data_IF_280531387972
#
_entry.id   IF_280531387972
#
_cell.length_a   1.000
_cell.length_b   1.000
_cell.length_c   1.000
_cell.angle_alpha   90.00
_cell.angle_beta   90.00
_cell.angle_gamma   90.00
#
_symmetry.space_group_name_H-M   'P 1'
#
loop_
_entity.id
_entity.type
_entity.pdbx_description
1 polymer ?
#
# COMPACT_ATOMS: atom_id res chain seq x y z
N UNK A 1 -6.23 -4.35 -15.05
CA UNK A 1 -8.07 -4.77 -14.44
C UNK A 1 -8.21 -3.30 -13.40
N UNK A 2 -7.24 -2.90 -12.94
CA UNK A 2 -7.20 -1.31 -12.14
C UNK A 2 -8.15 -0.42 -13.23
N UNK A 3 -7.44 -0.38 -14.63
CA UNK A 3 -8.15 0.76 -15.79
C UNK A 3 -9.48 -0.05 -15.57
N UNK A 4 -9.69 -1.40 -16.01
CA UNK A 4 -10.69 -1.66 -16.33
C UNK A 4 -11.82 -1.05 -15.42
N UNK A 5 -11.84 -1.46 -13.84
CA UNK A 5 -12.76 -1.23 -12.95
C UNK A 5 -12.63 0.72 -12.86
N UNK A 6 -11.81 1.91 -13.18
CA UNK A 6 -12.04 3.10 -13.23
C UNK A 6 -12.76 3.14 -14.07
N UNK A 7 -12.60 2.57 -15.79
CA UNK A 7 -13.89 2.66 -16.90
C UNK A 7 -14.90 2.13 -16.44
N UNK A 8 -15.19 1.56 -15.52
CA UNK A 8 -16.44 1.15 -15.52
C UNK A 8 -17.20 1.98 -14.36
N UNK A 9 -16.45 2.63 -13.33
CA UNK A 9 -16.56 3.40 -12.19
C UNK A 9 -17.10 4.61 -13.15
N UNK A 10 -16.16 4.84 -13.89
CA UNK A 10 -16.90 6.10 -15.06
C UNK A 10 -17.89 5.96 -15.62
N UNK A 11 -18.08 5.18 -16.01
CA UNK A 11 -19.33 5.06 -16.76
C UNK A 11 -20.68 4.84 -16.31
N UNK A 12 -20.38 4.02 -14.75
CA UNK A 12 -21.88 3.88 -13.55
C UNK A 12 -21.83 5.88 -13.58
N UNK A 13 -20.77 6.39 -13.32
CA UNK A 13 -21.02 7.82 -12.69
C UNK A 13 -21.49 8.96 -13.68
N UNK A 14 -21.68 8.59 -14.94
CA UNK A 14 -21.57 9.78 -15.99
C UNK A 14 -22.64 8.95 -16.83
N UNK A 15 -23.24 7.73 -16.67
CA UNK A 15 -24.37 7.10 -17.63
C UNK A 15 -25.51 6.71 -16.60
N UNK A 16 -24.91 6.14 -15.33
CA UNK A 16 -25.68 5.61 -14.04
C UNK A 16 -25.78 3.89 -14.76
N UNK A 17 -24.98 3.70 -15.66
CA UNK A 17 -25.17 1.88 -16.08
C UNK A 17 -24.08 0.76 -15.10
N UNK A 18 -24.47 0.11 -14.33
CA UNK A 18 -23.84 -0.82 -13.91
C UNK A 18 -22.87 -1.92 -14.86
N UNK A 19 -21.77 -1.95 -15.55
CA UNK A 19 -21.35 -2.91 -16.00
C UNK A 19 -20.26 -3.63 -15.05
N UNK A 20 -20.59 -5.41 -15.17
CA UNK A 20 -19.53 -6.19 -14.17
C UNK A 20 -18.51 -6.22 -15.29
N UNK A 21 -17.06 -6.44 -14.39
CA UNK A 21 -16.05 -6.84 -14.84
C UNK A 21 -16.11 -8.25 -15.91
N UNK A 22 -16.75 -8.65 -15.62
CA UNK A 22 -17.14 -10.46 -16.49
C UNK A 22 -18.11 -9.72 -17.53
N UNK A 23 -18.93 -8.94 -17.79
CA UNK A 23 -19.57 -8.70 -19.16
C UNK A 23 -18.39 -7.47 -19.76
N UNK A 24 -17.60 -6.94 -18.91
CA UNK A 24 -16.06 -6.17 -20.34
C UNK A 24 -15.23 -6.52 -20.72
N UNK A 25 -14.98 -7.97 -19.88
CA UNK A 25 -13.82 -8.50 -20.15
C UNK A 25 -14.72 -9.81 -21.31
N UNK A 26 -16.13 -9.73 -21.82
CA UNK A 26 -16.48 -11.13 -22.46
C UNK A 26 -16.72 -10.38 -24.42
N UNK A 27 -16.25 -9.35 -23.86
CA UNK A 27 -15.81 -8.21 -25.30
C UNK A 27 -15.28 -7.18 -24.89
N UNK A 28 -13.59 -7.00 -24.21
CA UNK A 28 -12.74 -5.97 -24.26
C UNK A 28 -12.67 -4.59 -24.79
N UNK A 29 -13.75 -4.75 -26.08
CA UNK A 29 -13.13 -3.51 -26.76
C UNK A 29 -14.17 -2.56 -26.83
N UNK A 30 -13.96 -1.25 -27.52
CA UNK A 30 -15.57 0.05 -27.27
C UNK A 30 -16.61 -0.34 -27.86
N UNK A 31 -16.69 -1.01 -29.14
CA UNK A 31 -17.98 -1.27 -29.92
C UNK A 31 -18.72 -2.52 -29.16
N UNK A 32 -18.09 -3.10 -28.44
CA UNK A 32 -18.84 -4.40 -27.69
C UNK A 32 -19.25 -3.47 -26.11
N UNK A 33 -18.23 -2.86 -25.40
CA UNK A 33 -18.97 -1.51 -24.63
C UNK A 33 -20.11 -0.95 -24.65
N UNK A 34 -19.81 -0.23 -26.15
CA UNK A 34 -21.09 0.52 -26.51
C UNK A 34 -22.34 -0.33 -26.64
N UNK A 35 -22.28 -1.42 -27.29
CA UNK A 35 -23.15 -2.15 -27.29
C UNK A 35 -23.98 -2.62 -25.90
N UNK A 36 -23.24 -2.97 -25.17
CA UNK A 36 -23.56 -3.36 -23.92
C UNK A 36 -24.23 -2.06 -23.22
N UNK A 37 -23.79 -0.97 -23.43
CA UNK A 37 -23.95 0.28 -22.69
C UNK A 37 -25.32 1.00 -23.31
N UNK A 38 -25.83 0.60 -24.67
CA UNK A 38 -26.77 0.95 -25.52
C UNK A 38 -27.74 -0.09 -25.06
N UNK A 39 -27.84 -1.06 -25.07
CA UNK A 39 -28.66 -2.07 -24.56
C UNK A 39 -28.91 -2.14 -23.24
N UNK A 40 -28.16 -1.40 -22.33
CA UNK A 40 -28.84 -1.53 -20.80
C UNK A 40 -29.37 -0.26 -20.24
N UNK A 41 -29.12 0.73 -21.32
CA UNK A 41 -29.77 2.37 -21.39
C UNK A 41 -30.95 2.75 -21.67
N UNK A 42 -32.03 1.59 -20.79
CA UNK A 42 -33.36 1.85 -20.86
C UNK A 42 -33.78 1.56 -19.33
N UNK A 43 -33.13 1.25 -18.50
CA UNK A 43 -33.20 1.38 -16.81
C UNK A 43 -32.75 2.43 -16.67
N UNK A 44 -33.36 2.82 -16.05
CA UNK A 44 -33.14 4.13 -14.79
C UNK A 44 -33.03 3.34 -13.58
N UNK A 45 -32.06 2.55 -13.67
CA UNK A 45 -31.47 1.96 -11.97
C UNK A 45 -31.25 3.42 -11.10
N UNK A 46 -31.90 3.51 -10.44
CA UNK A 46 -31.54 4.64 -9.54
C UNK A 46 -29.99 4.25 -9.01
N UNK A 47 -29.26 4.90 -8.91
CA UNK A 47 -27.30 4.98 -8.52
C UNK A 47 -27.84 4.83 -7.02
N UNK A 48 -27.43 3.37 -6.69
CA UNK A 48 -27.66 3.09 -5.17
C UNK A 48 -26.63 3.66 -4.24
N UNK A 49 -26.89 5.58 -3.98
CA UNK A 49 -25.79 6.12 -3.62
C UNK A 49 -24.93 5.50 -2.33
N UNK A 50 -23.76 5.52 -3.11
CA UNK A 50 -22.77 4.99 -2.09
C UNK A 50 -22.94 5.35 -0.79
N UNK A 51 -23.36 4.39 0.51
CA UNK A 51 -23.05 4.65 1.55
C UNK A 51 -22.13 5.87 1.97
N UNK A 52 -23.35 6.74 2.88
CA UNK A 52 -22.21 8.39 3.37
C UNK A 52 -21.13 7.64 4.56
N UNK A 53 -20.04 7.95 4.01
CA UNK A 53 -19.01 7.13 5.02
C UNK A 53 -18.70 8.35 6.11
N UNK A 54 -19.23 8.00 7.50
CA UNK A 54 -18.92 8.57 8.47
C UNK A 54 -17.53 8.85 8.81
N UNK A 55 -17.23 10.08 8.68
CA UNK A 55 -15.72 10.23 9.27
C UNK A 55 -15.65 10.63 10.56
N UNK A 56 -14.82 9.75 11.63
CA UNK A 56 -14.92 9.13 13.00
C UNK A 56 -13.76 9.22 13.86
N UNK A 57 -13.25 10.32 13.76
CA UNK A 57 -11.56 10.82 14.01
C UNK A 57 -10.91 10.29 15.46
N UNK A 58 -12.63 10.70 16.19
CA UNK A 58 -12.20 9.78 17.28
C UNK A 58 -11.65 8.48 17.72
N UNK A 59 -12.70 7.96 16.76
CA UNK A 59 -12.49 6.28 17.03
C UNK A 59 -11.25 5.81 16.09
N UNK A 60 -10.64 6.43 15.15
CA UNK A 60 -9.60 6.14 14.21
C UNK A 60 -8.46 5.00 14.97
N UNK A 61 -8.73 5.22 16.48
CA UNK A 61 -7.49 3.67 16.93
C UNK A 61 -8.22 2.57 17.65
N UNK A 62 -9.83 1.99 17.36
CA UNK A 62 -10.12 1.58 17.91
C UNK A 62 -10.05 0.25 16.50
N UNK A 63 -9.86 -1.04 16.72
CA UNK A 63 -9.82 -1.63 16.27
C UNK A 63 -11.10 -2.06 15.24
N UNK A 64 -10.70 -2.96 14.23
CA UNK A 64 -11.59 -2.84 13.09
C UNK A 64 -11.23 -3.98 12.03
N UNK A 65 -12.55 -4.91 11.58
CA UNK A 65 -12.08 -5.98 10.61
C UNK A 65 -11.37 -5.49 9.75
N UNK A 66 -10.41 -7.04 9.20
CA UNK A 66 -10.17 -6.96 7.83
C UNK A 66 -10.68 -7.07 7.03
N UNK A 67 -10.51 -6.28 5.80
CA UNK A 67 -11.52 -6.31 4.35
C UNK A 67 -11.59 -8.15 4.27
N UNK A 68 -12.13 -8.71 3.34
CA UNK A 68 -12.04 -9.85 2.77
C UNK A 68 -10.94 -10.17 2.58
N UNK A 69 -10.24 -9.60 1.55
CA UNK A 69 -8.48 -9.45 0.84
C UNK A 69 -7.57 -9.96 1.84
N UNK A 70 -7.49 -8.53 3.05
CA UNK A 70 -6.76 -8.66 3.58
C UNK A 70 -6.82 -9.79 4.24
N UNK A 71 -8.37 -10.30 5.02
CA UNK A 71 -8.15 -11.74 5.58
C UNK A 71 -7.92 -12.96 4.99
N UNK A 72 -7.45 -12.88 3.39
CA UNK A 72 -7.39 -14.21 3.22
C UNK A 72 -5.71 -13.71 3.15
N UNK A 73 -4.93 -12.81 3.03
CA UNK A 73 -3.88 -12.75 3.46
C UNK A 73 -3.36 -13.17 4.75
N UNK A 74 -4.07 -12.95 6.36
CA UNK A 74 -3.46 -12.99 7.07
C UNK A 74 -3.77 -14.62 7.62
N UNK A 75 -4.91 -14.93 7.05
CA UNK A 75 -5.17 -16.75 7.19
C UNK A 75 -4.48 -17.67 6.53
N UNK A 76 -3.41 -16.99 5.26
CA UNK A 76 -2.61 -17.80 4.51
C UNK A 76 -1.32 -17.35 5.55
N UNK A 77 -0.80 -16.81 6.73
CA UNK A 77 0.11 -16.66 6.89
C UNK A 77 0.15 -18.12 8.21
N UNK A 78 -0.68 -18.76 8.88
CA UNK A 78 -1.10 -19.10 9.74
C UNK A 78 -0.37 -20.84 9.31
N UNK A 79 0.41 -21.19 10.36
CA UNK A 79 1.47 -22.12 10.38
C UNK A 79 0.33 -23.55 10.76
N UNK A 80 -1.02 -23.52 10.64
CA UNK A 80 -2.10 -24.66 10.89
C UNK A 80 -2.84 -25.37 9.45
N UNK A 81 -2.45 -24.37 8.62
CA UNK A 81 -3.13 -24.74 7.14
C UNK A 81 -2.08 -25.10 6.25
N UNK A 82 -2.02 -26.52 5.74
CA UNK A 82 -1.05 -27.33 5.18
C UNK A 82 -0.19 -26.18 4.10
N UNK A 83 -0.60 -25.49 3.05
CA UNK A 83 -0.19 -24.33 2.39
C UNK A 83 0.08 -23.46 2.99
N UNK A 84 0.35 -23.04 4.48
CA UNK A 84 0.32 -21.46 5.30
C UNK A 84 2.21 -21.20 4.98
N UNK A 85 2.20 -20.60 6.34
CA UNK A 85 2.91 -19.58 6.11
C UNK A 85 4.10 -18.73 5.55
N UNK A 86 3.22 -18.46 4.15
CA UNK A 86 3.15 -17.12 3.72
C UNK A 86 2.87 -16.09 3.82
N UNK A 87 3.73 -14.49 3.46
CA UNK A 87 3.56 -13.53 3.72
C UNK A 87 3.42 -12.86 1.90
N UNK A 88 1.94 -12.46 2.21
CA UNK A 88 1.92 -11.67 1.10
C UNK A 88 2.71 -10.30 1.28
N UNK A 89 3.22 -9.69 0.26
CA UNK A 89 4.41 -8.49 0.20
C UNK A 89 4.38 -8.22 -1.04
N UNK A 90 4.71 -6.76 -1.07
CA UNK A 90 5.70 -6.49 -1.98
C UNK A 90 6.74 -6.40 -1.87
N UNK A 91 8.16 -6.56 -2.51
CA UNK A 91 9.56 -6.18 -2.64
C UNK A 91 9.78 -5.43 -3.29
N UNK A 92 10.44 -4.84 -3.47
CA UNK A 92 11.35 -3.70 -4.93
C UNK A 92 12.52 -3.10 -4.34
N UNK A 93 13.11 -2.74 -5.57
CA UNK A 93 14.79 -2.10 -5.04
C UNK A 93 14.18 -0.96 -6.19
N UNK A 94 15.10 0.78 -5.64
CA UNK A 94 15.11 1.85 -6.20
C UNK A 94 16.64 2.15 -6.07
N UNK A 95 17.24 2.67 -7.32
CA UNK A 95 18.34 3.27 -7.61
C UNK A 95 18.62 4.62 -7.57
N UNK A 96 19.42 5.07 -6.36
CA UNK A 96 19.22 6.41 -6.39
C UNK A 96 20.81 6.79 -5.84
N UNK A 97 20.99 8.38 -6.56
CA UNK A 97 22.66 8.81 -6.15
C UNK A 97 22.41 10.14 -4.59
N UNK A 98 23.09 10.05 -4.15
CA UNK A 98 23.12 10.74 -3.08
C UNK A 98 22.05 11.32 -2.12
N UNK A 99 22.15 10.07 -1.73
CA UNK A 99 21.06 9.75 -0.83
C UNK A 99 21.45 10.31 0.49
N UNK A 100 20.72 11.56 0.97
CA UNK A 100 20.86 11.64 2.42
C UNK A 100 20.30 11.19 3.76
N UNK A 101 20.58 10.55 4.36
CA UNK A 101 20.40 10.04 5.39
C UNK A 101 19.62 10.48 6.12
N UNK A 102 19.82 11.40 6.72
CA UNK A 102 18.92 12.08 7.54
C UNK A 102 17.99 12.94 6.84
N UNK A 103 17.75 13.65 5.79
CA UNK A 103 16.77 13.84 5.41
C UNK A 103 15.86 12.85 4.88
N UNK A 104 16.40 11.26 4.69
CA UNK A 104 15.78 10.39 4.29
C UNK A 104 14.44 9.72 5.16
N UNK A 105 15.63 9.99 6.53
CA UNK A 105 14.57 9.15 7.67
C UNK A 105 13.56 10.32 7.89
N UNK A 106 14.02 11.88 8.21
CA UNK A 106 12.93 12.66 8.52
C UNK A 106 11.58 12.76 7.82
N UNK A 107 11.58 12.46 6.20
CA UNK A 107 10.81 12.93 5.61
C UNK A 107 9.96 10.78 5.17
N UNK A 108 10.67 9.83 5.91
CA UNK A 108 9.92 8.56 6.16
C UNK A 108 9.19 8.78 6.99
N UNK A 109 9.72 9.49 8.62
CA UNK A 109 8.77 9.50 9.67
C UNK A 109 7.64 10.78 9.26
N UNK A 110 7.64 11.31 8.49
CA UNK A 110 6.48 12.32 8.27
C UNK A 110 5.81 11.38 7.33
N UNK A 111 5.85 10.46 5.88
CA UNK A 111 5.00 9.81 5.15
C UNK A 111 4.43 8.84 6.35
N UNK A 112 4.89 8.23 7.58
CA UNK A 112 4.69 7.11 8.74
C UNK A 112 3.60 8.65 9.29
N UNK A 113 4.21 9.47 9.42
CA UNK A 113 2.95 10.11 10.71
C UNK A 113 1.45 10.68 10.01
N UNK A 114 1.65 10.84 8.63
CA UNK A 114 0.51 11.26 7.73
C UNK A 114 -0.56 9.83 7.15
N UNK A 115 -0.04 8.75 6.94
CA UNK A 115 -0.48 7.53 6.51
C UNK A 115 -0.93 6.65 7.57
N UNK A 116 -2.19 6.65 8.49
CA UNK A 116 -2.42 5.66 9.47
C UNK A 116 -2.46 4.36 9.38
N UNK A 117 -2.42 3.61 7.46
CA UNK A 117 -2.09 2.28 7.41
C UNK A 117 -0.81 1.75 7.63
N UNK A 118 0.28 2.95 7.71
CA UNK A 118 1.59 2.21 7.94
C UNK A 118 1.69 2.89 9.76
N UNK A 119 0.97 3.03 9.96
CA UNK A 119 1.27 2.26 12.05
C UNK A 119 0.04 1.32 12.52
N UNK A 120 -0.39 0.58 11.12
CA UNK A 120 -1.50 -0.78 11.31
C UNK A 120 -0.43 -1.84 11.77
N UNK A 121 -1.05 -2.33 12.61
CA UNK A 121 -1.00 -3.91 13.37
C UNK A 121 -2.27 -4.89 13.14
N UNK A 122 -2.11 -6.14 13.16
CA UNK A 122 -3.25 -6.86 13.31
C UNK A 122 -2.99 -7.90 14.37
N UNK A 123 -4.03 -7.98 15.42
CA UNK A 123 -4.47 -8.67 16.22
C UNK A 123 -4.43 -10.08 16.08
N UNK A 124 -3.83 -10.98 17.32
CA UNK A 124 -4.30 -12.45 17.35
C UNK A 124 -5.33 -12.69 16.89
N UNK A 125 -6.86 -11.83 17.03
CA UNK A 125 -7.93 -12.12 16.45
C UNK A 125 -8.52 -12.00 15.23
N UNK A 126 -7.48 -10.91 14.67
CA UNK A 126 -8.00 -11.13 13.10
C UNK A 126 -8.20 -9.45 13.03
N UNK A 127 -8.44 -8.73 13.97
CA UNK A 127 -8.50 -7.52 13.86
C UNK A 127 -7.34 -6.72 13.48
N UNK A 128 -7.65 -5.40 12.79
CA UNK A 128 -6.74 -4.28 12.79
C UNK A 128 -6.71 -3.15 13.63
N UNK A 129 -6.10 -2.16 13.77
CA UNK A 129 -5.84 -1.45 14.56
C UNK A 129 -4.50 -0.46 14.42
N UNK A 130 -4.99 0.95 14.36
CA UNK A 130 -4.20 1.93 13.64
C UNK A 130 -3.58 2.63 15.21
N UNK A 131 -2.05 2.20 15.63
CA UNK A 131 -1.58 2.86 16.78
C UNK A 131 -1.66 4.47 16.23
N UNK A 132 -1.70 4.84 17.76
CA UNK A 132 -2.04 6.37 17.90
C UNK A 132 -0.02 6.80 17.87
N UNK A 133 0.91 6.21 18.41
CA UNK A 133 1.97 6.64 18.24
C UNK A 133 3.05 5.46 18.34
N UNK A 134 4.00 5.84 17.31
CA UNK A 134 4.78 4.42 17.53
C UNK A 134 6.44 5.47 17.28
N UNK A 135 7.42 4.59 17.06
CA UNK A 135 8.68 4.94 17.82
C UNK A 135 9.17 5.47 16.21
N UNK A 136 10.07 6.42 16.34
CA UNK A 136 10.78 6.95 15.07
C UNK A 136 11.43 6.15 14.67
N UNK A 137 11.27 5.46 12.76
CA UNK A 137 11.28 4.58 12.17
C UNK A 137 13.16 5.04 11.42
N UNK A 138 14.12 3.93 11.93
CA UNK A 138 15.46 4.53 11.19
C UNK A 138 15.61 3.40 10.62
N UNK A 139 15.80 3.90 8.95
CA UNK A 139 16.60 3.18 7.79
C UNK A 139 18.13 2.95 8.26
N UNK A 140 17.95 1.52 8.87
CA UNK A 140 19.33 1.07 8.13
C UNK A 140 20.59 1.46 6.61
N UNK A 141 21.66 1.87 7.19
CA UNK A 141 22.66 2.94 6.19
C UNK A 141 23.72 1.88 6.09
N UNK A 142 23.82 1.32 4.75
CA UNK A 142 25.41 0.20 4.72
C UNK A 142 26.16 0.68 3.86
N UNK A 143 27.24 1.28 4.61
CA UNK A 143 28.34 1.47 3.16
C UNK A 143 29.24 1.30 3.21
N UNK A 144 29.78 0.80 1.84
CA UNK A 144 30.64 -0.53 1.49
C UNK A 144 31.63 0.09 0.57
N UNK A 145 32.49 -0.87 0.77
CA UNK A 145 34.18 0.02 0.58
C UNK A 145 34.69 -0.32 -1.53
N UNK A 146 33.70 -1.00 -1.70
CA UNK A 146 33.71 -1.55 -3.04
C UNK A 146 32.54 -1.94 -4.03
N UNK A 147 32.51 -1.47 -5.20
CA UNK A 147 31.19 -2.28 -5.86
C UNK A 147 30.92 -4.06 -5.69
N UNK A 148 32.18 -4.61 -5.06
CA UNK A 148 31.94 -6.27 -5.05
C UNK A 148 31.24 -6.19 -3.60
N UNK A 149 31.71 -5.53 -2.77
CA UNK A 149 31.12 -5.79 -1.66
C UNK A 149 29.60 -5.17 -1.28
N UNK A 150 29.15 -3.93 -2.49
CA UNK A 150 28.27 -3.21 -3.08
C UNK A 150 26.96 -4.37 -3.16
N UNK A 151 27.16 -4.95 -4.45
CA UNK A 151 26.92 -5.91 -5.39
C UNK A 151 26.44 -7.06 -4.04
N UNK A 152 27.59 -7.62 -3.44
CA UNK A 152 27.07 -9.07 -2.32
C UNK A 152 26.16 -8.36 -1.33
N UNK A 153 25.84 -6.96 -0.78
CA UNK A 153 25.50 -6.68 0.40
C UNK A 153 23.82 -6.61 -0.30
N UNK A 154 23.67 -6.29 -1.41
CA UNK A 154 22.47 -5.93 -2.03
C UNK A 154 22.20 -7.62 -2.43
N UNK A 155 22.83 -8.22 -2.66
CA UNK A 155 21.97 -9.48 -3.16
C UNK A 155 21.82 -10.41 -1.28
N UNK A 156 22.46 -10.15 -0.44
CA UNK A 156 22.09 -10.67 0.74
C UNK A 156 20.47 -9.64 1.13
N UNK A 157 20.89 -8.21 1.40
CA UNK A 157 19.42 -8.17 1.39
C UNK A 157 17.76 -8.49 0.94
N UNK A 158 18.12 -8.38 -0.71
CA UNK A 158 17.41 -9.25 -1.33
C UNK A 158 16.49 -10.52 -1.11
N UNK A 159 17.70 -11.77 -1.10
CA UNK A 159 17.60 -12.63 -0.40
C UNK A 159 16.60 -12.87 0.91
N UNK A 160 17.16 -11.78 1.95
CA UNK A 160 16.08 -11.45 3.21
C UNK A 160 15.08 -10.75 2.87
N UNK A 161 14.99 -9.97 2.22
CA UNK A 161 13.68 -9.11 2.28
C UNK A 161 12.57 -9.76 1.40
N UNK A 162 12.87 -10.02 0.18
CA UNK A 162 12.02 -10.77 -0.84
C UNK A 162 11.07 -11.85 -0.27
N UNK A 163 11.83 -12.48 0.87
CA UNK A 163 11.46 -13.99 1.49
C UNK A 163 11.15 -13.90 2.98
N UNK A 164 10.99 -12.77 3.70
CA UNK A 164 10.39 -12.40 4.96
C UNK A 164 9.15 -12.69 4.91
N UNK A 165 8.82 -12.97 6.25
CA UNK A 165 7.44 -13.00 6.96
C UNK A 165 7.98 -12.00 8.02
N UNK A 166 6.93 -10.80 7.74
CA UNK A 166 6.76 -9.63 9.31
C UNK A 166 5.82 -10.41 10.35
N UNK A 167 6.41 -10.13 10.97
CA UNK A 167 5.08 -10.30 12.37
C UNK A 167 3.98 -9.32 12.63
N UNK A 168 2.53 -9.49 12.13
CA UNK A 168 1.96 -8.43 11.83
C UNK A 168 0.76 -8.17 13.36
N UNK A 169 1.39 -9.00 13.72
CA UNK A 169 0.85 -8.28 15.55
C UNK A 169 1.80 -7.15 15.79
N UNK A 170 2.95 -6.84 15.38
CA UNK A 170 3.93 -5.72 15.78
C UNK A 170 4.46 -4.93 14.86
N UNK A 171 4.11 -3.35 15.32
CA UNK A 171 4.64 -2.26 14.22
C UNK A 171 6.29 -2.73 13.84
N UNK A 172 7.11 -2.40 13.17
CA UNK A 172 6.54 -1.95 11.76
C UNK A 172 5.68 -2.73 10.44
N UNK A 173 4.90 -3.27 9.98
CA UNK A 173 4.49 -4.00 8.66
C UNK A 173 5.53 -3.86 7.40
N UNK A 174 6.69 -2.74 7.45
CA UNK A 174 7.17 -2.46 6.43
C UNK A 174 8.84 -2.89 6.86
N UNK A 175 9.77 -2.81 5.78
CA UNK A 175 11.05 -2.78 6.07
C UNK A 175 11.79 -2.22 5.31
N UNK A 176 12.92 -1.06 4.95
CA UNK A 176 13.71 -0.51 4.36
C UNK A 176 15.20 -0.64 4.63
N UNK A 177 16.14 -0.84 3.83
CA UNK A 177 17.51 -0.89 3.95
C UNK A 177 18.16 -0.15 3.10
N UNK A 178 19.40 0.60 2.92
CA UNK A 178 19.71 1.07 2.01
C UNK A 178 21.04 0.66 2.23
N UNK A 179 22.02 0.53 0.38
CA UNK A 179 23.43 0.28 0.50
C UNK A 179 24.05 0.94 -0.49
N UNK A 180 25.18 1.27 -0.03
CA UNK A 180 25.66 2.64 -0.07
C UNK A 180 27.22 2.35 -0.93
N UNK A 181 27.11 2.75 -1.70
CA UNK A 181 29.11 2.84 -2.40
C UNK A 181 29.80 4.03 -2.28
N UNK A 182 31.08 3.34 -2.91
CA UNK A 182 32.29 4.60 -3.00
C UNK A 182 31.79 5.84 -3.57
N UNK A 183 30.71 5.58 -4.63
CA UNK A 183 30.69 6.90 -5.46
C UNK A 183 29.66 7.52 -5.28
N UNK A 184 28.98 6.97 -3.82
CA UNK A 184 27.51 7.52 -3.66
C UNK A 184 26.16 7.07 -4.31
N UNK A 185 26.31 6.11 -5.01
CA UNK A 185 25.46 5.36 -5.90
C UNK A 185 24.67 4.41 -4.78
N UNK A 186 23.17 4.87 -4.42
CA UNK A 186 22.73 4.42 -2.97
C UNK A 186 21.56 3.15 -4.08
N UNK A 187 21.17 1.94 -3.51
CA UNK A 187 20.14 1.18 -3.44
C UNK A 187 19.28 0.45 -2.37
N UNK A 188 18.15 1.00 -2.49
CA UNK A 188 17.31 1.57 -1.46
C UNK A 188 16.25 -0.04 -1.87
N UNK A 189 16.34 -0.95 -0.43
CA UNK A 189 15.36 -2.40 -0.55
C UNK A 189 14.26 -1.46 0.33
N UNK A 190 13.05 -1.93 0.02
CA UNK A 190 11.84 -1.54 0.25
C UNK A 190 10.86 -3.04 0.69
N UNK A 191 10.47 -3.56 1.78
CA UNK A 191 9.68 -4.87 1.98
C UNK A 191 8.37 -4.41 2.48
N UNK A 192 7.39 -3.99 2.08
CA UNK A 192 6.21 -3.41 2.25
C UNK A 192 4.80 -4.74 2.48
N UNK A 193 4.36 -4.98 3.40
CA UNK A 193 2.95 -5.90 3.77
C UNK A 193 1.75 -5.60 3.51
N UNK A 194 1.44 -6.49 2.52
CA UNK A 194 -0.02 -6.06 1.64
C UNK A 194 -1.34 -6.11 2.61
N UNK A 195 -1.03 -6.61 4.07
CA UNK A 195 -2.27 -6.23 5.16
C UNK A 195 -2.32 -4.67 4.85
N UNK A 196 -1.19 -4.06 4.96
CA UNK A 196 -1.44 -2.71 4.84
C UNK A 196 -1.32 -1.65 3.79
N UNK A 197 -1.10 -2.06 2.85
CA UNK A 197 -0.42 -1.57 1.56
C UNK A 197 -1.30 -2.25 -0.12
N UNK A 198 -1.70 -1.95 -0.82
CA UNK A 198 -1.61 -2.33 -2.17
C UNK A 198 -0.43 -1.85 -3.19
N UNK A 199 -0.50 -1.81 -3.96
CA UNK A 199 0.36 -1.79 -5.41
C UNK A 199 0.32 0.22 -5.40
N UNK A 200 -0.79 0.49 -5.60
CA UNK A 200 -1.34 1.81 -5.41
C UNK A 200 -0.74 2.87 -4.34
N UNK A 201 -1.12 2.05 -3.43
CA UNK A 201 -0.70 2.35 -2.38
C UNK A 201 1.23 2.91 -1.48
N UNK A 202 1.48 1.71 -2.36
CA UNK A 202 3.19 1.98 -2.71
C UNK A 202 3.46 3.51 -3.34
N UNK A 203 2.74 3.17 -4.54
CA UNK A 203 3.29 4.00 -5.41
C UNK A 203 2.85 5.96 -4.74
N UNK A 204 1.78 6.11 -4.22
CA UNK A 204 1.26 6.95 -3.35
C UNK A 204 2.76 7.41 -2.82
N UNK A 205 2.99 6.37 -1.54
CA UNK A 205 3.87 6.01 -0.48
C UNK A 205 5.49 6.35 -1.08
N UNK A 206 6.24 6.39 -2.31
CA UNK A 206 7.02 6.81 -2.72
C UNK A 206 7.29 8.39 -3.34
N UNK A 207 5.97 8.55 -4.03
CA UNK A 207 5.97 9.78 -4.11
C UNK A 207 5.85 11.11 -3.56
N UNK A 208 5.22 10.53 -2.42
CA UNK A 208 5.07 11.83 -0.98
C UNK A 208 6.49 11.18 -0.13
N UNK A 209 6.84 10.25 0.10
CA UNK A 209 8.41 9.84 0.08
C UNK A 209 9.47 11.15 -0.20
N UNK A 210 9.72 10.74 -1.65
CA UNK A 210 10.12 12.31 -2.59
C UNK A 210 9.91 13.26 -2.28
N UNK A 211 8.29 13.35 -2.16
CA UNK A 211 7.99 14.94 -2.25
C UNK A 211 8.67 15.21 -0.76
N UNK A 212 8.30 14.73 0.86
CA UNK A 212 8.81 15.50 1.78
C UNK A 212 10.38 15.75 1.47
N UNK A 213 11.14 14.44 0.81
CA UNK A 213 12.51 14.49 0.84
C UNK A 213 13.12 16.02 0.01
N UNK A 214 12.76 16.04 -0.56
CA UNK A 214 12.98 17.27 -1.12
C UNK A 214 12.33 18.89 -0.97
N UNK A 215 11.40 18.63 0.02
CA UNK A 215 10.43 19.68 0.59
C UNK A 215 10.14 19.52 1.95
N UNK A 216 11.25 19.66 2.72
CA UNK A 216 10.96 19.31 4.11
C UNK A 216 10.10 19.92 4.81
N UNK A 217 9.91 21.30 4.54
CA UNK A 217 9.01 22.06 5.36
C UNK A 217 7.69 22.64 4.52
N UNK A 218 7.06 21.42 3.62
CA UNK A 218 6.17 21.70 2.74
C UNK A 218 5.17 20.63 3.69
N UNK A 219 3.52 21.10 3.49
CA UNK A 219 2.82 20.56 4.09
C UNK A 219 1.76 20.07 2.70
N UNK A 220 1.40 18.72 3.09
CA UNK A 220 0.47 18.16 2.02
C UNK A 220 -1.10 18.73 2.83
N UNK A 221 -2.09 18.38 1.85
CA UNK A 221 -3.61 18.78 2.15
C UNK A 221 -3.52 17.57 3.52
N UNK A 222 -4.29 18.08 4.58
CA UNK A 222 -5.10 17.06 5.45
C UNK A 222 -5.60 15.90 5.17
N UNK A 223 -5.69 14.90 5.41
CA UNK A 223 -6.22 13.65 4.55
C UNK A 223 -7.90 13.69 5.35
N UNK A 224 -8.90 13.65 5.10
CA UNK A 224 -9.69 13.35 5.88
C UNK A 224 -10.79 12.40 5.81
N UNK A 225 -10.27 11.17 5.13
CA UNK A 225 -10.53 9.89 5.25
C UNK A 225 -9.74 8.71 5.73
N UNK A 226 -9.77 8.02 6.89
CA UNK A 226 -9.31 6.58 7.60
C UNK A 226 -9.53 5.69 6.91
N UNK A 227 -8.61 5.01 6.49
CA UNK A 227 -9.23 3.33 6.12
C UNK A 227 -9.93 2.57 7.08
N UNK A 228 -10.37 2.51 8.04
CA UNK A 228 -10.94 2.58 9.31
C UNK A 228 -12.87 3.01 8.47
N UNK A 229 -12.32 4.24 8.60
CA UNK A 229 -13.53 4.56 7.81
C UNK A 229 -13.99 4.11 6.40
N UNK A 230 -13.55 3.56 5.78
CA UNK A 230 -14.15 2.95 4.37
C UNK A 230 -14.30 1.70 4.91
N UNK A 231 -13.53 0.81 5.67
CA UNK A 231 -14.07 -0.75 6.07
C UNK A 231 -15.28 -0.77 7.30
N UNK A 232 -15.71 0.49 7.19
CA UNK A 232 -17.35 0.25 8.40
C UNK A 232 -18.65 0.91 7.87
N UNK A 233 -18.01 1.76 6.27
CA UNK A 233 -18.95 2.10 5.73
C UNK A 233 -19.69 0.62 5.08
#
# INVERSE_FOLDING_TARGET
SLLASTILYDIQQRYGITCTLSAFFADPTIEGLSCYLLEQGGSETAVSALPDTVFAPDQQHLPFPLTDVQQAYWVGRRKSLGLGNISTHIYVEYELQGLDETAFNRALNAVIARHSMLRAIVNDDGMQQILPNVPEYHVAFYTTQCEDAFQQRCRELRDTLSHQMIDCSRWPLFQMEVVVDPQQKARLHVSIDLLIADAWSLELFIRELAYHYRHPQAALPTLTYSFRDYVLT
#
